data_IF_464925781278
#
_entry.id   IF_464925781278
#
_cell.length_a   1.000
_cell.length_b   1.000
_cell.length_c   1.000
_cell.angle_alpha   90.00
_cell.angle_beta   90.00
_cell.angle_gamma   90.00
#
_symmetry.space_group_name_H-M   'P 1'
#
loop_
_entity.id
_entity.type
_entity.pdbx_description
1 polymer ?
#
# COMPACT_ATOMS: atom_id res chain seq x y z
N UNK A 1 -4.80 -17.66 -22.86
CA UNK A 1 -4.67 -18.24 -21.50
C UNK A 1 -3.36 -17.35 -21.03
N UNK A 2 -1.93 -17.44 -21.47
CA UNK A 2 -1.07 -16.39 -20.98
C UNK A 2 -1.32 -15.22 -20.55
N UNK A 3 -1.95 -14.18 -21.19
CA UNK A 3 -2.29 -13.12 -20.93
C UNK A 3 -2.94 -12.63 -19.94
N UNK A 4 -4.09 -13.30 -19.44
CA UNK A 4 -4.65 -13.02 -18.02
C UNK A 4 -3.81 -13.34 -17.15
N UNK A 5 -2.75 -14.54 -17.17
CA UNK A 5 -2.14 -15.15 -16.17
C UNK A 5 -1.21 -13.94 -15.33
N UNK A 6 -0.61 -13.61 -16.90
CA UNK A 6 0.52 -11.88 -16.69
C UNK A 6 0.12 -10.92 -16.07
N UNK A 7 -1.19 -10.60 -16.54
CA UNK A 7 -2.76 -9.38 -15.70
C UNK A 7 -2.51 -9.52 -14.15
N UNK A 8 -2.92 -10.91 -13.95
CA UNK A 8 -3.10 -11.44 -12.53
C UNK A 8 -2.11 -10.93 -11.84
N UNK A 9 -1.14 -11.70 -12.23
CA UNK A 9 0.50 -11.57 -11.63
C UNK A 9 0.98 -10.05 -11.43
N UNK A 10 0.69 -9.55 -12.40
CA UNK A 10 1.16 -7.44 -12.31
C UNK A 10 -0.09 -7.25 -11.24
N UNK A 11 -1.19 -7.24 -11.32
CA UNK A 11 -2.05 -6.51 -10.42
C UNK A 11 -1.50 -7.03 -9.14
N UNK A 12 -1.38 -8.14 -8.92
CA UNK A 12 -1.18 -8.67 -7.74
C UNK A 12 0.20 -8.00 -6.49
N UNK A 13 1.44 -8.04 -7.95
CA UNK A 13 2.48 -7.05 -7.56
C UNK A 13 2.60 -5.94 -7.20
N UNK A 14 1.65 -5.30 -8.33
CA UNK A 14 0.99 -3.71 -7.91
C UNK A 14 0.34 -3.94 -6.19
N UNK A 15 -0.34 -4.46 -6.26
CA UNK A 15 -1.37 -4.41 -4.89
C UNK A 15 -0.77 -4.56 -3.73
N UNK A 16 1.04 -5.58 -3.54
CA UNK A 16 1.80 -5.65 -2.81
C UNK A 16 2.76 -4.68 -2.46
N UNK A 17 2.80 -3.90 -4.17
CA UNK A 17 3.79 -2.58 -3.38
C UNK A 17 3.34 -1.56 -2.97
N UNK A 18 1.44 -1.29 -3.07
CA UNK A 18 0.57 -0.14 -2.54
C UNK A 18 0.48 -0.44 -0.99
N UNK A 19 0.56 -1.52 -0.61
CA UNK A 19 0.47 -2.34 0.39
C UNK A 19 1.95 -1.70 1.47
N UNK A 20 2.36 -2.38 0.78
CA UNK A 20 4.27 -2.35 1.58
C UNK A 20 5.23 -0.87 1.74
N UNK A 21 4.56 0.20 0.51
CA UNK A 21 3.98 1.84 0.80
C UNK A 21 3.74 2.35 1.45
N UNK A 22 2.54 1.70 1.58
CA UNK A 22 1.55 2.53 3.20
C UNK A 22 1.94 2.25 4.27
N UNK A 23 2.03 0.80 4.52
CA UNK A 23 2.65 0.58 5.79
C UNK A 23 4.44 1.33 6.23
N UNK A 24 4.96 1.42 5.17
CA UNK A 24 6.37 1.89 5.60
C UNK A 24 5.96 3.17 5.50
N UNK A 25 5.44 4.23 5.30
CA UNK A 25 4.78 5.60 5.15
C UNK A 25 4.18 5.74 6.57
N UNK A 26 3.48 4.96 6.95
CA UNK A 26 2.77 5.16 8.02
C UNK A 26 3.97 4.71 9.44
N UNK A 27 4.73 3.67 9.49
CA UNK A 27 5.81 3.40 10.32
C UNK A 27 6.65 4.45 10.27
N UNK A 28 7.40 4.86 9.25
CA UNK A 28 8.12 6.45 8.91
C UNK A 28 7.32 7.72 9.93
N UNK A 29 5.95 7.82 9.60
CA UNK A 29 5.49 8.80 10.26
C UNK A 29 5.22 8.75 11.83
N UNK A 30 4.66 7.33 12.09
CA UNK A 30 4.80 7.29 13.62
C UNK A 30 5.98 7.49 14.25
N UNK A 31 7.28 6.75 13.55
CA UNK A 31 8.50 6.55 13.89
C UNK A 31 9.25 8.47 14.15
N UNK A 32 8.82 9.26 13.27
CA UNK A 32 9.53 10.80 12.57
C UNK A 32 8.68 11.53 13.37
N UNK A 33 7.63 11.70 13.37
CA UNK A 33 6.33 12.42 13.79
C UNK A 33 5.63 12.11 14.79
N UNK A 34 5.97 10.95 15.76
CA UNK A 34 5.48 10.66 16.71
C UNK A 34 3.55 10.26 16.35
N UNK A 35 2.96 10.16 15.16
CA UNK A 35 1.67 10.14 14.81
C UNK A 35 1.52 8.72 15.25
N UNK A 36 0.17 8.34 16.12
CA UNK A 36 0.03 6.62 16.41
C UNK A 36 -1.11 6.68 15.46
N UNK A 37 -2.20 7.59 14.71
CA UNK A 37 -3.42 7.32 13.51
C UNK A 37 -2.68 7.58 12.25
N UNK A 38 -2.97 6.52 11.57
CA UNK A 38 -2.60 6.59 9.85
C UNK A 38 -3.11 8.15 9.26
N UNK A 39 -2.57 8.45 8.98
CA UNK A 39 -3.17 10.24 8.17
C UNK A 39 -4.22 9.85 6.97
N UNK A 40 -4.77 10.91 6.97
CA UNK A 40 -6.30 10.47 6.43
C UNK A 40 -5.88 10.52 4.92
N UNK A 41 -4.61 10.97 4.32
CA UNK A 41 -4.27 10.74 3.51
C UNK A 41 -3.88 9.90 3.04
N UNK A 42 -3.68 8.49 3.49
CA UNK A 42 -3.05 7.35 3.59
C UNK A 42 -4.65 6.24 2.93
N UNK A 43 -5.24 6.87 4.21
CA UNK A 43 -6.46 6.11 4.32
C UNK A 43 -7.51 5.35 3.06
N UNK A 44 -7.10 6.92 2.13
CA UNK A 44 -7.68 6.62 0.87
C UNK A 44 -7.06 5.87 -0.30
N UNK A 45 -5.97 5.16 0.42
CA UNK A 45 -5.63 4.32 -0.37
C UNK A 45 -5.72 2.36 0.33
N UNK A 46 -6.29 2.41 1.25
CA UNK A 46 -6.95 1.22 2.10
C UNK A 46 -8.09 1.16 1.88
N UNK A 47 -8.87 1.38 0.82
CA UNK A 47 -10.27 1.50 0.57
C UNK A 47 -10.32 0.30 -0.52
N UNK A 48 -10.99 -0.66 0.19
CA UNK A 48 -11.50 -1.66 -1.27
C UNK A 48 -13.25 -1.87 -0.49
#
# INVERSE_FOLDING_TARGET
MVYNFKKICLSLFARLLTLLTIIGVNSACNIVYGQPNEPQSLARYKKR
#
